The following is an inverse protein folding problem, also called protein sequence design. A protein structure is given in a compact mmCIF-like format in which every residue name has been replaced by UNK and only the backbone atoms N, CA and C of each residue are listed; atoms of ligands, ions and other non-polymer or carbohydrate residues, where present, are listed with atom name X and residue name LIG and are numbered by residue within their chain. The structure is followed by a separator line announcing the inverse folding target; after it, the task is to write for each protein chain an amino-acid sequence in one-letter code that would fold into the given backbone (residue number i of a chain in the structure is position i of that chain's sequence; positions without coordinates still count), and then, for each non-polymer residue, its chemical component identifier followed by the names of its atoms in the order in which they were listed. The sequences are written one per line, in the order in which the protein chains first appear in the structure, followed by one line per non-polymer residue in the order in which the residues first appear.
data_IF_012506767668
#
_entry.id   IF_012506767668
#
_cell.length_a   1.000
_cell.length_b   1.000
_cell.length_c   1.000
_cell.angle_alpha   90.00
_cell.angle_beta   90.00
_cell.angle_gamma   90.00
#
_symmetry.space_group_name_H-M   'P 1'
#
loop_
_entity.id
_entity.type
_entity.pdbx_description
1 polymer ?
#
# COMPACT_ATOMS: atom_id res chain seq x y z
N UNK A 1 18.97 -4.26 15.42
CA UNK A 1 19.54 -3.54 16.35
C UNK A 1 21.28 -3.53 16.16
N UNK A 2 21.61 -2.92 14.75
CA UNK A 2 23.20 -2.44 14.67
C UNK A 2 23.20 -1.04 14.12
N UNK A 3 23.35 0.10 15.28
CA UNK A 3 23.89 1.11 14.95
C UNK A 3 25.57 0.82 14.85
N UNK A 4 25.35 1.21 13.33
CA UNK A 4 27.40 1.66 12.66
C UNK A 4 26.95 2.61 12.16
N UNK A 5 27.95 3.28 12.66
CA UNK A 5 28.67 4.54 12.66
C UNK A 5 28.86 5.09 10.85
N UNK A 6 28.33 5.76 10.29
CA UNK A 6 28.84 6.83 8.82
C UNK A 6 28.48 8.16 9.01
N UNK A 7 28.82 8.89 10.20
CA UNK A 7 29.04 10.91 9.89
C UNK A 7 29.97 10.77 8.88
N UNK A 8 29.74 11.28 7.99
CA UNK A 8 30.79 11.66 7.22
C UNK A 8 30.36 13.25 7.23
N UNK A 9 31.03 14.79 7.67
CA UNK A 9 30.65 15.79 7.93
C UNK A 9 30.87 16.56 6.72
N UNK A 10 31.48 16.07 5.43
CA UNK A 10 31.28 16.51 4.29
C UNK A 10 30.41 16.49 2.76
N UNK A 11 29.43 16.18 2.88
CA UNK A 11 27.91 16.06 1.91
C UNK A 11 26.81 16.67 2.47
N UNK A 12 26.97 17.76 2.67
CA UNK A 12 25.49 18.68 2.41
C UNK A 12 24.59 18.89 1.18
N UNK A 13 23.56 19.00 1.33
CA UNK A 13 22.60 18.31 0.09
C UNK A 13 23.05 19.38 -0.91
N UNK A 14 23.09 19.41 -2.32
CA UNK A 14 22.84 20.10 -2.81
C UNK A 14 23.85 21.06 -3.29
N UNK A 15 24.53 20.91 -4.21
CA UNK A 15 25.35 22.12 -4.63
C UNK A 15 24.89 23.60 -5.48
N UNK A 16 23.29 23.46 -5.75
CA UNK A 16 22.17 23.97 -6.29
C UNK A 16 21.11 23.71 -5.47
N UNK A 17 20.89 24.57 -4.46
CA UNK A 17 19.94 24.39 -3.34
C UNK A 17 18.80 24.71 -4.27
N UNK A 18 17.65 23.85 -4.33
CA UNK A 18 16.41 23.93 -4.87
C UNK A 18 15.48 24.66 -3.29
N UNK A 19 14.40 24.93 -3.94
CA UNK A 19 13.38 25.75 -3.09
C UNK A 19 13.03 24.51 -1.98
N UNK A 20 13.04 24.75 -0.89
CA UNK A 20 12.11 23.60 0.09
C UNK A 20 11.29 23.26 -0.35
N UNK A 21 10.13 24.02 -0.64
CA UNK A 21 8.83 23.87 -1.04
C UNK A 21 8.65 22.54 -2.72
N UNK A 22 9.76 22.75 -3.38
CA UNK A 22 9.89 21.61 -4.43
C UNK A 22 10.64 20.38 -3.83
N UNK A 23 11.34 20.26 -3.13
CA UNK A 23 11.49 19.57 -2.22
C UNK A 23 10.77 18.79 -1.84
N UNK A 24 9.86 19.16 -0.49
CA UNK A 24 8.78 18.77 -0.31
C UNK A 24 7.42 17.90 -1.37
N UNK A 25 6.91 18.53 -2.29
CA UNK A 25 6.43 18.54 -3.24
C UNK A 25 6.91 17.17 -4.09
N UNK A 26 8.24 17.00 -4.56
CA UNK A 26 9.28 16.07 -5.01
C UNK A 26 8.95 14.57 -4.03
N UNK A 27 9.34 14.78 -3.22
CA UNK A 27 8.49 13.70 -1.83
C UNK A 27 7.68 13.13 -2.26
N UNK A 28 6.49 13.39 -1.95
CA UNK A 28 5.01 14.09 -1.93
C UNK A 28 4.58 13.19 -3.34
N UNK A 29 5.14 13.33 -4.04
CA UNK A 29 4.85 12.10 -5.90
C UNK A 29 5.65 11.32 -5.69
N UNK A 30 7.03 11.41 -5.41
CA UNK A 30 8.09 9.88 -5.80
C UNK A 30 7.24 9.13 -3.92
N UNK A 31 6.56 9.63 -2.73
CA UNK A 31 6.21 8.77 -2.09
C UNK A 31 4.77 8.17 -2.33
N UNK A 32 4.03 8.35 -3.46
CA UNK A 32 2.82 7.45 -4.22
C UNK A 32 3.19 7.12 -5.18
N UNK A 33 4.17 7.68 -6.09
CA UNK A 33 4.62 6.84 -7.34
C UNK A 33 5.28 5.18 -6.52
N UNK A 34 6.12 5.44 -5.29
CA UNK A 34 6.79 4.09 -4.93
C UNK A 34 5.96 3.17 -4.50
N UNK A 35 4.64 3.94 -3.57
CA UNK A 35 3.69 2.89 -2.81
C UNK A 35 2.69 2.52 -4.23
N UNK A 36 2.74 3.03 -5.22
CA UNK A 36 1.45 2.66 -6.29
C UNK A 36 2.46 1.39 -7.44
N UNK A 37 4.17 1.33 -6.88
CA UNK A 37 4.71 0.49 -8.29
C UNK A 37 4.84 1.49 -9.53
N UNK A 38 4.82 2.79 -9.75
CA UNK A 38 5.02 3.27 -10.81
C UNK A 38 6.67 3.76 -10.77
N UNK A 39 7.44 3.40 -10.15
CA UNK A 39 9.17 3.25 -10.48
C UNK A 39 9.80 1.99 -10.42
N UNK A 40 10.00 1.37 -11.48
CA UNK A 40 10.48 0.24 -11.76
C UNK A 40 11.65 0.03 -10.99
N UNK A 41 12.74 0.59 -10.29
CA UNK A 41 13.73 0.91 -10.25
C UNK A 41 13.54 0.63 -8.45
N UNK A 42 12.22 1.28 -7.54
CA UNK A 42 12.08 0.67 -6.51
C UNK A 42 11.10 -0.16 -6.17
N UNK A 43 11.36 -1.17 -6.02
CA UNK A 43 10.63 -2.53 -5.12
C UNK A 43 9.34 -2.01 -4.05
N UNK A 44 8.28 -1.33 -4.71
CA UNK A 44 7.31 -1.52 -4.38
C UNK A 44 6.45 -2.45 -2.78
N UNK A 45 6.78 -3.78 -2.77
CA UNK A 45 6.28 -4.31 -2.00
C UNK A 45 7.54 -4.15 -0.78
N UNK A 46 9.08 -4.29 -1.43
CA UNK A 46 9.74 -4.18 0.07
C UNK A 46 9.38 -3.01 0.67
N UNK A 47 9.15 -1.70 -0.08
CA UNK A 47 8.91 0.01 0.19
C UNK A 47 7.73 -0.42 1.35
N UNK A 48 6.76 -0.62 1.12
CA UNK A 48 5.45 -0.80 1.54
C UNK A 48 5.49 -1.83 3.33
N UNK A 49 6.27 -2.38 3.18
CA UNK A 49 6.51 -3.63 4.22
C UNK A 49 7.80 -2.68 5.20
N UNK A 50 8.98 -2.26 5.16
CA UNK A 50 9.90 -1.75 6.02
C UNK A 50 10.39 -0.47 5.40
N UNK A 51 10.12 -0.20 4.41
CA UNK A 51 10.89 1.32 3.73
C UNK A 51 10.93 2.44 4.58
N UNK A 52 11.81 3.17 4.10
CA UNK A 52 12.10 4.80 5.10
C UNK A 52 12.09 5.76 4.40
N UNK A 53 11.70 6.95 4.63
CA UNK A 53 12.09 7.84 4.07
C UNK A 53 13.61 9.16 5.00
N UNK A 54 14.23 9.33 4.10
CA UNK A 54 15.31 10.41 4.89
C UNK A 54 15.44 11.30 4.32
N UNK A 55 15.57 12.55 5.04
CA UNK A 55 15.52 14.36 4.60
C UNK A 55 16.96 14.59 4.68
N UNK A 56 17.41 15.45 3.61
CA UNK A 56 19.00 16.23 3.77
C UNK A 56 20.16 15.62 4.84
N UNK A 57 20.41 13.65 4.32
CA UNK A 57 21.25 13.24 5.15
C UNK A 57 22.29 12.98 3.62
N UNK A 58 22.79 12.56 2.94
CA UNK A 58 23.40 11.94 1.87
C UNK A 58 22.42 12.80 0.48
N UNK A 59 21.52 12.88 0.14
CA UNK A 59 20.79 13.96 -0.79
C UNK A 59 19.78 14.86 -0.44
N UNK A 60 19.02 15.60 -1.41
CA UNK A 60 17.64 15.93 -0.53
C UNK A 60 16.65 15.34 -0.16
N UNK A 61 16.59 13.77 -0.62
CA UNK A 61 15.89 12.62 -0.59
C UNK A 61 16.22 11.30 -0.54
N UNK A 62 16.40 11.09 0.26
CA UNK A 62 16.74 9.33 0.47
C UNK A 62 15.27 8.31 0.99
N UNK A 63 15.57 7.45 -0.05
CA UNK A 63 14.26 6.92 0.12
C UNK A 63 15.03 5.15 0.26
N UNK A 64 15.29 4.19 1.26
CA UNK A 64 15.62 3.26 1.24
C UNK A 64 14.63 2.02 1.59
N UNK A 65 15.02 0.57 1.33
CA UNK A 65 14.12 -0.26 1.69
C UNK A 65 15.14 -1.51 1.84
N UNK A 66 14.82 -2.39 2.25
CA UNK A 66 15.76 -3.59 3.15
C UNK A 66 16.79 -3.84 2.33
N UNK A 67 17.22 -4.13 0.86
CA UNK A 67 18.12 -4.73 0.22
C UNK A 67 18.55 -3.29 -0.56
N UNK A 68 17.94 -2.43 -0.36
CA UNK A 68 18.75 -1.12 -1.34
C UNK A 68 18.67 0.40 -0.84
N UNK A 69 18.64 1.52 -1.91
CA UNK A 69 18.11 2.54 -1.42
C UNK A 69 18.26 3.88 -2.96
N UNK A 70 17.19 4.42 -3.12
CA UNK A 70 17.13 5.64 -4.01
C UNK A 70 17.94 6.80 -3.29
N UNK A 71 18.81 7.37 -3.81
CA UNK A 71 19.23 8.96 -3.06
C UNK A 71 18.92 10.02 -4.64
N UNK A 72 17.89 10.84 -4.05
CA UNK A 72 17.61 11.69 -4.80
C UNK A 72 17.80 13.17 -4.59
N UNK A 73 18.37 13.59 -5.88
CA UNK A 73 18.49 15.16 -5.86
C UNK A 73 17.29 16.22 -6.54
N UNK A 74 16.89 17.09 -5.98
CA UNK A 74 16.38 17.84 -6.71
C UNK A 74 16.45 19.49 -7.03
N UNK A 75 15.83 19.45 -8.50
CA UNK A 75 16.27 20.97 -9.12
C UNK A 75 14.89 21.62 -9.54
N UNK A 76 15.11 22.65 -8.82
CA UNK A 76 13.94 23.57 -9.29
C UNK A 76 13.70 24.43 -10.10
N UNK A 77 15.11 24.59 -10.87
CA UNK A 77 15.51 25.48 -11.58
C UNK A 77 15.63 24.63 -13.49
N UNK A 78 16.03 25.36 -14.24
CA UNK A 78 16.56 24.44 -15.27
C UNK A 78 17.72 24.33 -15.35
N UNK A 79 18.08 23.03 -15.80
CA UNK A 79 19.20 22.18 -15.56
C UNK A 79 19.92 22.14 -16.84
N UNK A 80 21.22 22.48 -17.43
CA UNK A 80 21.54 22.69 -18.08
C UNK A 80 22.49 21.13 -18.03
N UNK A 81 23.26 20.78 -19.29
CA UNK A 81 24.01 20.11 -19.74
C UNK A 81 25.03 19.79 -19.09
N UNK A 82 25.85 20.61 -18.55
CA UNK A 82 27.03 20.72 -17.73
C UNK A 82 26.58 20.73 -15.67
N UNK A 83 25.00 20.98 -15.33
CA UNK A 83 24.53 20.49 -14.35
C UNK A 83 24.19 19.09 -14.48
N UNK A 84 23.81 18.46 -15.37
CA UNK A 84 23.64 16.82 -15.28
C UNK A 84 24.77 16.56 -15.09
N UNK A 85 26.05 16.58 -16.52
CA UNK A 85 27.35 15.76 -16.10
C UNK A 85 27.60 15.71 -14.38
N UNK A 86 27.56 17.07 -13.92
CA UNK A 86 27.56 17.40 -12.33
C UNK A 86 27.39 17.03 -11.44
N UNK A 87 26.07 15.92 -11.56
CA UNK A 87 25.52 15.03 -10.30
C UNK A 87 25.56 14.12 -10.89
N UNK A 88 25.64 13.47 -12.30
CA UNK A 88 26.42 12.32 -12.67
C UNK A 88 27.77 11.78 -11.84
N UNK A 89 28.74 13.29 -11.92
CA UNK A 89 29.94 13.04 -11.60
C UNK A 89 29.76 13.05 -9.89
N UNK A 90 28.88 13.25 -9.36
CA UNK A 90 28.56 13.68 -7.96
C UNK A 90 28.08 12.01 -7.21
N UNK A 91 27.20 11.82 -8.05
CA UNK A 91 26.68 10.15 -7.95
C UNK A 91 27.69 9.25 -7.87
N UNK A 92 28.68 9.10 -9.13
CA UNK A 92 29.62 8.59 -9.66
C UNK A 92 30.33 8.37 -7.94
N UNK A 93 31.34 9.47 -7.20
CA UNK A 93 31.84 9.58 -6.62
C UNK A 93 30.99 8.76 -5.05
N UNK A 94 29.78 9.47 -4.72
CA UNK A 94 29.28 8.50 -3.98
C UNK A 94 28.80 7.03 -4.01
N UNK A 95 28.67 6.71 -5.02
CA UNK A 95 28.90 5.14 -5.64
C UNK A 95 30.40 4.23 -5.06
N UNK A 96 31.16 4.81 -5.71
CA UNK A 96 32.76 4.20 -5.29
C UNK A 96 32.49 4.63 -4.03
N UNK A 97 32.52 5.82 -2.96
CA UNK A 97 32.79 5.77 -1.28
C UNK A 97 31.86 4.37 -0.82
N UNK A 98 30.76 4.16 -1.23
CA UNK A 98 30.07 3.23 -0.41
C UNK A 98 30.23 1.85 -0.44
N UNK A 99 30.59 1.19 0.38
CA UNK A 99 30.84 -0.18 0.44
C UNK A 99 29.70 -1.25 0.12
N UNK A 100 28.52 -1.11 0.43
CA UNK A 100 27.55 -1.53 0.12
C UNK A 100 26.72 -1.15 -1.36
N UNK A 101 27.10 -1.15 -2.31
CA UNK A 101 26.60 -0.36 -3.78
C UNK A 101 25.00 -1.73 -3.96
N UNK A 102 24.65 -2.09 -3.87
CA UNK A 102 23.84 -3.40 -4.45
C UNK A 102 22.39 -2.32 -3.47
N UNK A 103 21.84 -2.61 -5.11
CA UNK A 103 20.68 -2.04 -5.00
C UNK A 103 20.41 -0.39 -4.68
N UNK A 104 21.69 0.05 -4.91
CA UNK A 104 21.73 2.26 -4.87
C UNK A 104 21.35 2.34 -6.42
N UNK A 105 19.66 3.24 -6.34
CA UNK A 105 19.53 3.98 -7.41
C UNK A 105 19.92 5.46 -7.29
N UNK A 106 20.39 6.47 -8.04
CA UNK A 106 20.82 8.00 -7.87
C UNK A 106 19.31 8.33 -9.07
N UNK A 107 18.80 9.18 -8.54
CA UNK A 107 17.86 9.95 -9.05
C UNK A 107 18.19 11.35 -9.18
N UNK A 108 17.87 12.11 -10.37
CA UNK A 108 18.07 13.44 -10.35
C UNK A 108 16.37 14.19 -11.20
N UNK A 109 15.87 14.94 -10.20
CA UNK A 109 14.80 15.73 -10.82
C UNK A 109 14.32 16.33 -10.99
N UNK A 110 14.19 16.85 -11.99
CA UNK A 110 14.63 18.23 -12.98
C UNK A 110 13.09 19.09 -13.32
N UNK A 111 13.33 20.58 -12.75
CA UNK A 111 12.08 21.06 -12.68
C UNK A 111 12.03 22.00 -14.46
N UNK A 112 13.11 21.34 -15.00
CA UNK A 112 12.82 21.61 -16.36
C UNK A 112 14.60 21.65 -17.50
N UNK A 113 14.64 20.71 -18.25
CA UNK A 113 15.74 21.04 -19.06
C UNK A 113 16.24 21.89 -19.79
N UNK A 114 17.69 22.27 -20.13
CA UNK A 114 17.89 23.52 -20.71
C UNK A 114 18.52 23.26 -22.13
N UNK A 115 18.15 23.24 -23.25
CA UNK A 115 19.43 23.38 -23.97
C UNK A 115 18.68 21.67 -24.56
N UNK A 116 19.05 21.35 -26.51
CA UNK A 116 19.29 19.99 -26.95
C UNK A 116 19.60 18.95 -26.33
N UNK A 117 21.12 19.54 -25.95
CA UNK A 117 22.41 18.92 -25.39
C UNK A 117 21.77 18.12 -24.24
N UNK A 118 21.03 18.02 -23.74
CA UNK A 118 21.00 18.23 -22.28
C UNK A 118 19.43 16.84 -22.55
N UNK A 119 18.98 16.65 -23.36
CA UNK A 119 17.99 16.60 -23.46
C UNK A 119 18.35 15.07 -23.98
N UNK A 120 19.73 15.21 -25.38
CA UNK A 120 20.28 13.91 -26.11
C UNK A 120 20.91 13.40 -24.79
N UNK A 121 21.34 13.89 -24.22
CA UNK A 121 22.37 13.45 -23.09
C UNK A 121 21.57 12.05 -22.19
N UNK A 122 20.34 12.66 -22.00
CA UNK A 122 19.14 11.69 -21.07
C UNK A 122 18.82 10.70 -21.73
N UNK A 123 18.25 11.11 -23.30
CA UNK A 123 18.30 9.60 -24.02
C UNK A 123 19.48 8.73 -24.54
N UNK A 124 20.51 9.14 -24.48
CA UNK A 124 21.43 8.53 -24.70
C UNK A 124 22.07 7.46 -23.37
N UNK A 125 21.79 8.23 -22.13
CA UNK A 125 21.55 7.81 -20.84
C UNK A 125 20.58 6.12 -20.78
N UNK A 126 19.50 6.66 -21.28
CA UNK A 126 18.00 5.99 -21.73
C UNK A 126 19.33 4.63 -22.33
N UNK A 127 19.30 4.51 -23.35
CA UNK A 127 19.73 4.05 -24.58
C UNK A 127 21.12 2.85 -23.78
N UNK A 128 21.90 3.32 -23.29
CA UNK A 128 22.51 3.31 -22.35
C UNK A 128 22.42 1.71 -21.13
N UNK A 129 21.19 2.41 -20.68
CA UNK A 129 20.66 1.55 -19.53
C UNK A 129 19.81 0.39 -20.40
N UNK A 130 19.16 0.69 -21.15
CA UNK A 130 18.32 -0.31 -22.18
C UNK A 130 19.49 -1.79 -22.38
N UNK A 131 20.58 -1.27 -23.39
CA UNK A 131 21.63 -1.87 -23.70
C UNK A 131 22.38 -2.79 -22.21
N UNK A 132 22.41 -2.40 -21.30
CA UNK A 132 22.73 -2.77 -20.15
C UNK A 132 21.85 -4.07 -19.45
N UNK A 133 20.45 -4.20 -19.63
CA UNK A 133 19.07 -4.31 -19.32
C UNK A 133 19.46 -5.88 -20.52
N UNK A 134 20.18 -5.63 -21.52
CA UNK A 134 20.05 -6.99 -22.46
C UNK A 134 20.99 -8.15 -21.83
N UNK A 135 21.92 -7.61 -21.32
CA UNK A 135 22.81 -8.58 -20.43
C UNK A 135 24.23 -8.97 -21.09
N UNK A 136 24.19 -8.10 -22.49
CA UNK A 136 25.33 -8.65 -23.55
C UNK A 136 26.63 -7.73 -23.11
N UNK A 137 27.81 -7.99 -22.10
CA UNK A 137 28.89 -7.38 -21.47
C UNK A 137 29.47 -6.77 -22.61
N UNK A 138 29.38 -7.24 -23.93
CA UNK A 138 30.13 -6.77 -24.90
C UNK A 138 30.12 -5.41 -25.33
N UNK A 139 28.67 -5.41 -25.99
CA UNK A 139 27.77 -4.44 -26.34
C UNK A 139 27.76 -3.40 -25.14
N UNK A 140 27.28 -3.71 -24.10
CA UNK A 140 27.04 -2.60 -23.10
C UNK A 140 28.66 -1.79 -22.81
N UNK A 141 29.62 -2.75 -22.77
CA UNK A 141 30.90 -1.97 -22.99
C UNK A 141 31.62 -0.87 -23.87
N UNK A 142 30.88 -1.25 -25.14
CA UNK A 142 31.25 -0.42 -26.19
C UNK A 142 30.42 1.06 -26.25
N UNK A 143 29.15 0.75 -25.72
CA UNK A 143 27.98 1.55 -25.66
C UNK A 143 28.62 2.82 -24.38
N UNK A 144 28.69 2.37 -23.14
CA UNK A 144 29.52 2.91 -22.46
C UNK A 144 31.05 3.79 -22.70
N UNK A 145 31.49 3.19 -23.85
CA UNK A 145 32.98 3.81 -23.96
C UNK A 145 32.30 4.84 -24.79
N UNK A 146 31.34 4.62 -25.84
CA UNK A 146 31.11 5.60 -26.71
C UNK A 146 30.55 7.27 -26.03
N UNK A 147 29.44 6.44 -24.77
CA UNK A 147 28.87 7.54 -24.39
C UNK A 147 29.54 8.49 -23.20
N UNK A 148 31.22 7.71 -22.83
CA UNK A 148 31.79 8.54 -22.05
C UNK A 148 32.65 9.61 -23.01
N UNK A 149 33.12 9.09 -24.54
CA UNK A 149 33.50 10.12 -24.91
C UNK A 149 32.95 11.21 -25.42
N UNK A 150 31.51 10.53 -26.04
CA UNK A 150 30.96 11.92 -26.41
C UNK A 150 30.34 12.90 -25.63
N UNK A 151 30.17 12.75 -24.22
CA UNK A 151 30.02 13.23 -23.27
C UNK A 151 30.86 13.92 -22.08
N UNK A 152 32.21 13.21 -22.24
CA UNK A 152 33.15 13.46 -21.27
C UNK A 152 32.47 13.07 -19.44
N UNK A 153 31.53 12.29 -19.34
CA UNK A 153 31.26 11.95 -18.08
C UNK A 153 32.07 11.07 -17.14
N UNK A 154 32.45 10.90 -16.44
CA UNK A 154 33.14 9.88 -15.37
C UNK A 154 32.94 8.28 -15.71
N UNK A 155 33.88 7.66 -16.13
CA UNK A 155 33.86 6.22 -16.42
C UNK A 155 33.18 4.94 -15.44
N UNK A 156 32.51 5.08 -13.93
CA UNK A 156 31.72 4.32 -13.09
C UNK A 156 30.83 3.63 -14.24
N UNK A 157 30.91 3.25 -14.83
CA UNK A 157 29.89 2.49 -15.50
C UNK A 157 28.50 1.66 -14.48
N UNK A 158 28.78 0.94 -13.59
CA UNK A 158 27.79 0.26 -12.58
C UNK A 158 27.16 1.98 -12.45
N UNK A 159 28.02 3.05 -11.81
CA UNK A 159 27.38 4.25 -11.37
C UNK A 159 26.11 4.78 -12.53
N UNK A 160 26.54 4.89 -13.62
CA UNK A 160 25.55 5.59 -14.72
C UNK A 160 24.46 5.04 -14.44
N UNK A 161 24.72 3.29 -14.67
CA UNK A 161 23.58 2.21 -14.97
C UNK A 161 22.28 2.97 -14.11
N UNK A 162 22.84 3.15 -12.78
CA UNK A 162 21.68 3.50 -11.75
C UNK A 162 21.19 4.88 -11.66
N UNK A 163 21.57 5.68 -12.24
CA UNK A 163 21.43 7.53 -12.40
C UNK A 163 20.23 7.38 -13.29
N UNK A 164 18.58 8.02 -13.11
CA UNK A 164 17.56 8.28 -13.49
C UNK A 164 17.37 9.43 -13.63
N UNK A 165 17.05 10.24 -14.72
CA UNK A 165 16.87 11.69 -14.57
C UNK A 165 15.49 12.18 -15.42
N UNK A 166 14.75 12.78 -14.31
CA UNK A 166 13.80 13.13 -15.02
C UNK A 166 13.05 14.49 -15.18
N UNK A 167 12.44 15.24 -16.13
CA UNK A 167 11.96 16.42 -16.79
C UNK A 167 10.45 16.24 -15.85
N UNK A 168 10.42 17.11 -14.95
CA UNK A 168 9.25 17.09 -13.87
C UNK A 168 8.49 18.55 -14.41
N UNK A 169 9.36 19.77 -14.77
CA UNK A 169 8.24 21.33 -14.91
C UNK A 169 7.70 21.25 -13.61
N UNK A 170 8.54 21.11 -12.49
CA UNK A 170 7.86 21.41 -11.28
C UNK A 170 8.05 22.92 -10.66
N UNK A 171 6.83 23.58 -11.25
CA UNK A 171 6.45 24.94 -10.04
C UNK A 171 5.20 24.18 -9.35
N UNK A 172 5.25 24.60 -8.26
CA UNK A 172 4.25 24.36 -7.06
C UNK A 172 2.67 23.98 -7.61
N UNK A 173 2.23 24.83 -8.43
CA UNK A 173 0.68 23.90 -8.92
C UNK A 173 0.94 23.20 -9.86
N UNK A 174 1.42 23.01 -10.92
CA UNK A 174 2.36 21.52 -11.78
C UNK A 174 2.34 20.20 -11.09
N UNK A 175 3.42 20.84 -9.64
CA UNK A 175 3.75 19.31 -9.08
C UNK A 175 2.43 19.10 -8.26
N UNK A 176 1.21 19.33 -8.12
CA UNK A 176 -0.07 19.72 -7.30
C UNK A 176 -0.72 18.51 -7.78
N UNK A 177 -0.63 18.97 -9.21
CA UNK A 177 -1.33 18.56 -10.16
C UNK A 177 -1.11 17.46 -11.03
N UNK A 178 0.72 17.37 -10.94
CA UNK A 178 1.15 15.52 -10.57
C UNK A 178 0.51 14.79 -9.96
N UNK A 179 1.16 15.27 -8.54
CA UNK A 179 0.89 14.25 -7.41
C UNK A 179 -0.98 14.11 -7.19
N UNK A 180 -1.70 14.93 -7.63
CA UNK A 180 -2.65 14.71 -7.65
C UNK A 180 -3.42 13.75 -8.98
N UNK A 181 -2.96 13.52 -9.81
CA UNK A 181 -2.74 12.59 -11.39
C UNK A 181 -2.30 11.48 -10.59
N UNK A 182 -1.14 11.23 -9.88
CA UNK A 182 -0.48 10.12 -9.54
C UNK A 182 -1.34 9.10 -8.52
N UNK A 183 -1.79 10.19 -7.57
CA UNK A 183 -2.90 10.55 -6.18
C UNK A 183 -4.07 9.00 -6.83
N UNK A 184 -4.62 9.65 -7.92
CA UNK A 184 -5.86 8.66 -8.28
C UNK A 184 -5.55 7.93 -9.03
N UNK A 185 -3.92 7.54 -9.70
CA UNK A 185 -3.78 6.47 -10.49
C UNK A 185 -3.41 5.17 -9.50
N UNK A 186 -2.99 5.61 -8.41
CA UNK A 186 -2.51 4.92 -7.43
C UNK A 186 -3.62 4.34 -6.18
N UNK A 187 -4.45 5.22 -5.76
CA UNK A 187 -5.64 5.24 -4.94
C UNK A 187 -6.86 5.67 -5.71
N UNK A 188 -7.87 4.57 -6.11
CA UNK A 188 -9.39 4.58 -7.07
C UNK A 188 -10.02 5.76 -6.33
N UNK A 189 -10.02 6.95 -5.73
CA UNK A 189 -10.91 7.89 -5.22
C UNK A 189 -11.16 8.59 -6.14
N UNK A 190 -11.68 8.32 -7.09
CA UNK A 190 -11.81 9.07 -8.53
C UNK A 190 -13.14 10.03 -8.13
N UNK A 191 -14.17 9.38 -6.92
CA UNK A 191 -15.08 10.61 -6.50
C UNK A 191 -14.27 11.83 -5.51
N UNK A 192 -13.08 12.03 -5.28
CA UNK A 192 -12.21 13.54 -4.72
C UNK A 192 -12.57 14.40 -5.51
N UNK A 193 -12.56 15.22 -5.30
CA UNK A 193 -12.64 16.52 -5.83
C UNK A 193 -11.02 16.81 -5.82
N UNK A 194 -10.40 17.81 -6.80
CA UNK A 194 -9.02 18.26 -6.36
C UNK A 194 -8.67 18.53 -5.12
N UNK A 195 -9.77 19.71 -4.82
CA UNK A 195 -9.49 20.51 -3.38
C UNK A 195 -9.31 19.02 -2.04
N UNK A 196 -10.08 18.35 -2.29
CA UNK A 196 -9.57 17.32 -1.00
C UNK A 196 -8.40 16.72 -0.99
N UNK A 197 -7.77 16.43 -2.37
CA UNK A 197 -6.70 15.55 -2.59
C UNK A 197 -5.71 16.96 -2.47
N UNK A 198 -5.75 18.37 -2.24
CA UNK A 198 -4.93 19.63 -2.02
C UNK A 198 -5.26 19.18 -0.43
N UNK A 199 -6.18 19.33 0.20
CA UNK A 199 -6.20 19.01 1.54
C UNK A 199 -5.22 18.36 1.83
N UNK A 200 -5.67 16.77 1.50
CA UNK A 200 -4.61 15.83 2.45
C UNK A 200 -3.34 15.93 1.65
N UNK A 201 -3.19 16.59 0.68
CA UNK A 201 -1.25 16.90 0.33
C UNK A 201 -0.79 17.87 1.36
N UNK A 202 -1.14 19.12 1.73
CA UNK A 202 -1.50 20.35 2.30
C UNK A 202 -0.80 19.77 3.65
N UNK A 203 -2.02 19.14 4.04
CA UNK A 203 -2.03 18.59 5.76
C UNK A 203 -1.05 17.51 5.63
N UNK A 204 -0.45 16.38 4.65
CA UNK A 204 0.71 15.19 4.93
C UNK A 204 2.34 16.35 5.02
N UNK A 205 2.08 17.36 4.15
CA UNK A 205 3.63 18.49 4.13
C UNK A 205 3.33 19.00 5.32
N UNK A 206 2.40 19.53 6.10
CA UNK A 206 2.73 20.52 7.39
C UNK A 206 2.67 19.12 8.45
N UNK A 207 2.05 18.33 8.08
CA UNK A 207 2.12 17.41 9.82
C UNK A 207 3.07 16.55 9.50
N UNK A 208 3.94 16.31 8.45
CA UNK A 208 4.60 15.06 8.56
C UNK A 208 6.06 15.57 7.46
N UNK A 209 6.13 15.72 6.22
CA UNK A 209 6.98 16.22 6.00
C UNK A 209 7.81 17.01 5.97
N UNK A 210 7.24 18.17 5.98
CA UNK A 210 8.35 19.70 6.68
C UNK A 210 8.65 19.49 7.95
N UNK A 211 7.92 19.10 9.04
CA UNK A 211 8.35 18.64 10.21
C UNK A 211 9.85 17.90 10.28
N UNK A 212 9.85 16.83 9.22
CA UNK A 212 10.77 15.64 9.21
C UNK A 212 12.05 16.29 8.71
N UNK A 213 11.83 16.85 7.86
CA UNK A 213 12.91 17.63 6.82
C UNK A 213 13.62 18.47 7.69
N UNK A 214 12.94 19.63 8.66
CA UNK A 214 13.39 20.55 9.45
C UNK A 214 14.42 19.82 10.45
N UNK A 215 13.87 18.59 11.07
CA UNK A 215 14.71 17.87 12.22
C UNK A 215 15.69 16.45 11.22
N UNK A 216 15.62 16.62 10.05
CA UNK A 216 16.75 15.66 8.81
C UNK A 216 16.15 14.12 9.52
N UNK A 217 15.23 13.77 10.18
CA UNK A 217 14.46 12.93 10.45
C UNK A 217 14.29 11.88 9.45
N UNK A 218 14.08 10.42 10.15
CA UNK A 218 13.81 9.42 8.85
C UNK A 218 12.21 9.05 9.37
N UNK A 219 11.34 9.11 8.63
CA UNK A 219 10.05 8.74 8.66
C UNK A 219 10.18 6.90 7.81
N UNK A 220 9.17 6.60 8.55
CA UNK A 220 8.67 5.32 7.62
C UNK A 220 7.39 5.07 7.23
N UNK A 221 7.95 4.48 5.92
CA UNK A 221 6.42 4.48 4.58
C UNK A 221 5.44 4.02 4.88
N UNK A 222 5.42 3.31 5.52
CA UNK A 222 3.97 2.74 6.10
C UNK A 222 3.01 3.80 7.18
N UNK A 223 3.66 4.50 8.07
CA UNK A 223 3.17 5.68 8.78
C UNK A 223 2.59 6.67 7.54
N UNK A 224 3.56 6.99 6.64
CA UNK A 224 3.06 7.97 5.48
C UNK A 224 2.02 6.79 4.76
N UNK A 225 1.95 5.62 4.56
CA UNK A 225 1.14 5.35 3.71
C UNK A 225 -0.64 5.80 4.42
N UNK A 226 -0.25 5.27 5.73
CA UNK A 226 -1.57 5.26 6.85
C UNK A 226 -2.02 6.37 6.52
N UNK A 227 -1.05 7.68 7.25
CA UNK A 227 -1.92 9.16 6.57
C UNK A 227 -2.31 9.30 5.67
N UNK A 228 -2.01 9.31 4.57
CA UNK A 228 -2.09 9.09 3.16
C UNK A 228 -3.87 9.28 2.80
N UNK A 229 -3.58 7.16 3.69
CA UNK A 229 -4.85 6.94 3.24
C UNK A 229 -6.03 7.30 4.20
N UNK A 230 -5.59 7.90 5.03
CA UNK A 230 -6.49 7.65 6.63
C UNK A 230 -7.77 8.70 6.24
N UNK A 231 -7.93 10.36 5.23
CA UNK A 231 -8.79 10.69 5.02
C UNK A 231 -9.74 10.19 3.78
N UNK A 232 -9.02 9.06 3.07
CA UNK A 232 -9.49 8.33 1.81
C UNK A 232 -10.54 7.04 2.64
N UNK A 233 -10.10 6.90 3.94
CA UNK A 233 -11.31 5.58 4.43
C UNK A 233 -12.59 6.06 4.61
N UNK A 234 -13.79 5.20 3.69
CA UNK A 234 -14.70 6.16 3.30
C UNK A 234 -15.40 6.30 5.34
N UNK A 235 -16.03 7.48 5.28
CA UNK A 235 -16.94 7.25 6.50
C UNK A 235 -18.01 6.11 6.64
N UNK A 236 -18.00 5.54 5.47
CA UNK A 236 -18.79 3.79 5.82
C UNK A 236 -18.14 3.08 6.76
N UNK A 237 -16.58 2.93 6.89
CA UNK A 237 -16.35 1.81 7.48
C UNK A 237 -16.51 2.37 8.86
N UNK A 238 -16.41 3.52 8.94
CA UNK A 238 -17.15 4.53 10.58
C UNK A 238 -18.31 4.32 10.42
N UNK A 239 -19.41 3.66 10.23
CA UNK A 239 -20.90 3.59 9.90
C UNK A 239 -21.93 5.06 9.44
N UNK A 240 -20.92 6.01 8.94
CA UNK A 240 -21.16 7.18 9.08
C UNK A 240 -21.73 6.98 7.19
N UNK A 241 -22.61 6.94 6.54
CA UNK A 241 -23.39 7.72 5.17
C UNK A 241 -24.62 8.54 5.38
N UNK A 242 -23.95 9.90 5.74
CA UNK A 242 -24.75 10.77 6.01
C UNK A 242 -25.30 11.23 4.56
N UNK A 243 -26.56 10.81 4.22
CA UNK A 243 -27.61 11.47 3.04
C UNK A 243 -27.74 13.40 3.07
N UNK A 244 -27.01 14.24 3.39
CA UNK A 244 -26.98 15.05 4.13
C UNK A 244 -25.61 16.17 3.19
N UNK A 245 -26.31 17.26 2.77
CA UNK A 245 -25.88 18.18 2.03
C UNK A 245 -24.95 19.62 3.05
N UNK A 246 -23.48 19.87 2.87
CA UNK A 246 -23.48 21.02 3.81
C UNK A 246 -23.79 22.23 2.78
N UNK A 247 -24.74 23.63 3.56
CA UNK A 247 -24.80 24.51 2.68
C UNK A 247 -24.37 25.92 3.68
N UNK A 248 -24.29 26.97 3.40
CA UNK A 248 -24.15 27.95 3.97
C UNK A 248 -24.77 27.94 5.51
N UNK A 249 -26.19 27.53 5.85
CA UNK A 249 -26.81 27.77 6.89
C UNK A 249 -26.72 26.48 7.97
N UNK A 250 -26.04 25.52 7.57
CA UNK A 250 -26.43 24.16 7.73
C UNK A 250 -26.41 23.20 7.02
N UNK A 251 -27.06 21.86 7.44
CA UNK A 251 -27.18 20.54 6.33
C UNK A 251 -28.18 20.43 6.63
N UNK A 252 -28.54 20.01 5.23
CA UNK A 252 -30.15 19.17 4.51
C UNK A 252 -29.97 17.97 3.76
N UNK A 253 -30.81 17.11 3.81
CA UNK A 253 -31.08 15.82 3.10
C UNK A 253 -31.14 16.38 1.79
N UNK A 254 -30.19 15.32 0.74
CA UNK A 254 -30.52 15.72 -0.32
C UNK A 254 -31.16 14.52 -0.90
N UNK A 255 -32.26 14.78 -1.23
CA UNK A 255 -33.02 13.12 -2.13
C UNK A 255 -32.03 12.57 -2.97
N UNK A 256 -31.41 13.18 -3.89
CA UNK A 256 -30.77 12.40 -4.57
C UNK A 256 -29.65 11.83 -4.39
N UNK A 257 -28.97 11.78 -2.84
CA UNK A 257 -28.23 11.29 -2.51
C UNK A 257 -28.72 10.18 -1.69
N UNK A 258 -29.70 10.36 -0.93
CA UNK A 258 -30.60 9.19 -0.34
C UNK A 258 -30.96 8.37 -1.14
N UNK A 259 -31.52 8.90 -2.13
CA UNK A 259 -31.97 7.23 -2.73
C UNK A 259 -30.53 6.48 -3.77
N UNK A 260 -29.84 7.09 -3.55
CA UNK A 260 -28.26 6.27 -4.31
C UNK A 260 -27.96 5.36 -3.07
N UNK A 261 -28.22 6.43 -1.63
CA UNK A 261 -27.65 5.49 -0.60
C UNK A 261 -28.55 3.62 -0.56
N UNK A 262 -30.16 4.28 -0.17
CA UNK A 262 -30.90 3.05 -0.55
C UNK A 262 -30.65 2.07 -1.46
N UNK A 263 -30.81 2.77 -2.79
CA UNK A 263 -30.17 1.78 -3.94
C UNK A 263 -28.77 0.57 -3.57
N UNK A 264 -28.01 1.26 -2.91
CA UNK A 264 -26.57 0.49 -3.00
C UNK A 264 -26.95 -0.23 -1.37
N UNK A 265 -27.95 -0.04 -0.04
CA UNK A 265 -28.27 -0.66 1.39
C UNK A 265 -29.08 -1.66 0.52
N UNK A 266 -29.83 -1.57 -0.59
CA UNK A 266 -30.56 -2.58 -0.70
C UNK A 266 -30.26 -3.64 -1.58
N UNK A 267 -28.88 -3.39 -2.24
CA UNK A 267 -28.07 -4.18 -2.81
C UNK A 267 -27.04 -5.07 -2.37
N UNK A 268 -26.30 -3.89 -1.16
CA UNK A 268 -25.94 -4.84 0.42
C UNK A 268 -26.25 -6.01 0.42
N UNK A 269 -28.09 -5.49 1.22
CA UNK A 269 -28.75 -6.81 1.90
C UNK A 269 -28.97 -7.72 1.14
N UNK A 270 -29.15 -7.55 -0.32
CA UNK A 270 -29.93 -8.56 -1.15
C UNK A 270 -28.61 -9.90 -1.46
N UNK A 271 -27.50 -9.26 -1.55
CA UNK A 271 -25.93 -9.73 -1.73
C UNK A 271 -25.26 -10.72 -0.13
N UNK A 272 -25.47 -9.76 0.78
CA UNK A 272 -25.03 -10.40 1.94
C UNK A 272 -26.25 -11.30 2.10
N UNK A 273 -27.44 -11.63 1.76
CA UNK A 273 -28.71 -12.84 2.08
C UNK A 273 -28.40 -13.84 1.21
N UNK A 274 -27.85 -13.61 -0.14
CA UNK A 274 -26.91 -15.05 -0.87
C UNK A 274 -25.75 -15.05 -0.02
N UNK A 275 -24.51 -14.43 0.36
CA UNK A 275 -23.66 -15.00 0.58
C UNK A 275 -24.06 -16.24 2.08
N UNK A 276 -24.77 -15.50 2.75
CA UNK A 276 -25.52 -16.15 3.69
C UNK A 276 -25.92 -17.49 3.67
N UNK A 277 -27.19 -17.44 2.66
CA UNK A 277 -27.61 -19.05 1.70
C UNK A 277 -27.00 -19.64 1.62
N UNK A 278 -25.66 -19.31 0.35
CA UNK A 278 -24.85 -20.37 -0.10
C UNK A 278 -24.34 -21.21 1.36
N UNK A 279 -23.29 -20.24 2.09
CA UNK A 279 -23.13 -20.54 3.68
C UNK A 279 -23.74 -21.68 4.16
N UNK A 280 -25.11 -21.29 4.02
CA UNK A 280 -26.02 -22.29 5.14
C UNK A 280 -25.95 -23.49 4.26
N UNK A 281 -26.30 -23.65 2.47
CA UNK A 281 -26.11 -24.99 2.21
C UNK A 281 -25.02 -25.74 2.18
N UNK A 282 -24.13 -25.26 2.41
CA UNK A 282 -22.81 -26.29 2.70
C UNK A 282 -22.86 -26.40 4.46
N UNK A 283 -22.94 -25.76 4.93
CA UNK A 283 -22.76 -25.63 6.78
C UNK A 283 -23.78 -26.40 6.92
N UNK A 284 -24.98 -26.85 6.87
CA UNK A 284 -25.91 -27.51 7.06
C UNK A 284 -25.50 -29.28 7.02
N UNK A 285 -24.83 -30.01 6.03
CA UNK A 285 -23.79 -30.90 6.11
C UNK A 285 -23.33 -31.30 7.27
N UNK A 286 -22.57 -30.58 7.51
CA UNK A 286 -21.37 -30.25 8.94
C UNK A 286 -22.18 -30.18 10.48
N UNK A 287 -23.60 -29.32 10.01
CA UNK A 287 -24.46 -29.13 11.52
C UNK A 287 -25.07 -30.56 11.54
N UNK A 288 -25.55 -31.57 10.79
CA UNK A 288 -26.48 -32.87 10.28
C UNK A 288 -25.47 -33.91 10.97
N UNK A 289 -24.00 -33.44 10.53
CA UNK A 289 -22.87 -34.51 10.64
C UNK A 289 -22.30 -34.80 12.50
N UNK A 290 -22.35 -33.25 12.67
CA UNK A 290 -22.02 -32.82 14.38
C UNK A 290 -22.92 -32.72 15.55
N UNK A 291 -24.29 -32.95 14.76
CA UNK A 291 -25.32 -33.77 15.80
C UNK A 291 -25.69 -34.99 15.91
N UNK A 292 -25.18 -35.59 14.69
CA UNK A 292 -25.08 -37.12 14.83
C UNK A 292 -24.25 -37.82 15.21
N UNK A 293 -23.13 -37.06 15.28
CA UNK A 293 -22.02 -38.66 15.52
C UNK A 293 -21.14 -37.83 16.11
N UNK A 294 -20.77 -36.46 16.15
CA UNK A 294 -19.34 -36.11 16.08
C UNK A 294 -19.54 -34.98 17.59
N UNK A 295 -20.55 -34.73 17.93
CA UNK A 295 -20.51 -33.60 18.91
C UNK A 295 -20.41 -32.12 18.13
N UNK A 296 -20.58 -30.70 18.57
CA UNK A 296 -20.28 -29.45 18.48
C UNK A 296 -19.02 -28.81 18.29
N UNK A 297 -18.44 -28.47 17.14
CA UNK A 297 -17.28 -27.99 17.63
C UNK A 297 -17.41 -27.39 18.55
N UNK A 298 -16.04 -27.01 19.04
CA UNK A 298 -15.98 -26.01 20.74
C UNK A 298 -15.05 -25.33 20.20
N UNK A 299 -15.02 -23.88 20.61
CA UNK A 299 -14.45 -22.76 21.00
C UNK A 299 -13.14 -23.30 21.31
N UNK A 300 -11.77 -22.72 20.85
CA UNK A 300 -10.45 -23.13 20.82
C UNK A 300 -10.21 -21.66 22.09
N UNK A 301 -10.72 -20.74 22.54
CA UNK A 301 -10.66 -20.01 23.86
C UNK A 301 -11.42 -20.19 24.83
N UNK A 302 -12.83 -20.94 24.72
CA UNK A 302 -13.43 -20.85 26.03
C UNK A 302 -14.32 -22.49 26.13
N UNK A 303 -13.93 -23.24 25.21
CA UNK A 303 -14.80 -24.53 25.17
C UNK A 303 -16.35 -24.54 24.90
N UNK A 304 -16.77 -23.07 24.69
CA UNK A 304 -18.15 -23.49 24.33
C UNK A 304 -18.12 -23.57 22.95
N UNK A 305 -19.57 -24.42 22.37
CA UNK A 305 -19.63 -25.32 21.52
C UNK A 305 -19.84 -23.37 20.99
N UNK A 306 -19.35 -23.42 19.87
CA UNK A 306 -19.06 -22.72 18.35
C UNK A 306 -20.71 -22.47 17.85
N UNK A 307 -21.62 -21.87 17.99
CA UNK A 307 -22.80 -21.69 17.32
C UNK A 307 -22.55 -21.38 15.75
N UNK A 308 -23.19 -22.39 15.08
CA UNK A 308 -23.65 -21.85 13.82
C UNK A 308 -25.04 -20.84 14.11
N UNK A 309 -24.87 -19.94 14.11
CA UNK A 309 -26.08 -19.22 14.43
C UNK A 309 -27.51 -19.57 13.54
N UNK A 310 -28.25 -19.64 14.10
CA UNK A 310 -29.65 -20.18 13.18
C UNK A 310 -30.40 -18.75 12.85
N UNK A 311 -30.58 -18.15 13.77
CA UNK A 311 -31.16 -16.89 14.23
C UNK A 311 -30.60 -15.41 14.81
N UNK A 312 -29.91 -14.70 13.31
CA UNK A 312 -29.37 -13.30 13.44
C UNK A 312 -27.60 -13.91 13.05
N UNK A 313 -27.61 -13.37 11.44
CA UNK A 313 -26.48 -13.46 10.97
C UNK A 313 -25.64 -14.89 10.47
N UNK A 314 -25.69 -16.14 10.79
CA UNK A 314 -25.53 -17.29 10.74
C UNK A 314 -24.16 -17.08 10.17
N UNK A 315 -24.06 -16.61 11.01
CA UNK A 315 -22.00 -17.38 11.09
C UNK A 315 -21.38 -18.31 12.18
N UNK A 316 -20.54 -18.52 12.28
CA UNK A 316 -19.28 -19.37 12.99
C UNK A 316 -19.11 -18.29 13.98
N UNK A 317 -19.70 -18.69 15.35
CA UNK A 317 -19.02 -17.58 16.29
C UNK A 317 -18.99 -18.44 17.31
N UNK A 318 -17.98 -18.19 18.56
CA UNK A 318 -18.94 -18.59 20.41
C UNK A 318 -19.60 -17.34 20.75
N UNK A 319 -20.35 -17.84 21.35
CA UNK A 319 -21.73 -16.92 22.05
C UNK A 319 -20.92 -16.15 23.43
N UNK A 320 -20.01 -17.27 23.74
CA UNK A 320 -19.33 -16.53 24.97
C UNK A 320 -18.34 -16.13 25.51
N UNK A 321 -17.15 -16.38 24.16
CA UNK A 321 -16.35 -15.29 24.24
C UNK A 321 -16.03 -14.24 23.06
N UNK A 322 -16.86 -14.27 22.15
CA UNK A 322 -17.32 -13.23 20.91
C UNK A 322 -16.12 -13.83 19.89
N UNK A 323 -14.96 -15.07 20.26
CA UNK A 323 -14.53 -15.85 19.09
C UNK A 323 -15.03 -15.65 18.14
N UNK A 324 -14.38 -14.98 16.49
CA UNK A 324 -14.97 -14.89 15.06
C UNK A 324 -14.05 -15.86 14.47
N UNK A 325 -13.82 -17.01 13.96
CA UNK A 325 -13.40 -18.06 13.37
C UNK A 325 -12.87 -17.38 11.52
N UNK A 326 -13.55 -16.06 11.19
CA UNK A 326 -13.42 -16.09 9.80
C UNK A 326 -14.44 -14.89 9.33
N UNK A 327 -13.51 -13.64 8.74
CA UNK A 327 -14.01 -12.84 8.51
C UNK A 327 -13.78 -12.45 7.29
N UNK A 328 -15.02 -12.24 6.03
CA UNK A 328 -14.77 -12.16 4.73
C UNK A 328 -15.18 -10.43 4.61
N UNK A 329 -14.57 -10.11 3.43
CA UNK A 329 -15.13 -8.39 3.50
C UNK A 329 -15.56 -8.97 1.79
N UNK A 330 -16.74 -8.78 0.92
CA UNK A 330 -17.55 -8.73 0.15
C UNK A 330 -17.57 -7.11 -0.78
N UNK A 331 -17.79 -7.29 -1.90
CA UNK A 331 -18.70 -6.25 -2.81
C UNK A 331 -19.51 -6.85 -3.15
N UNK A 332 -20.57 -6.12 -3.05
CA UNK A 332 -22.00 -6.27 -3.42
C UNK A 332 -22.15 -6.04 -5.03
N UNK A 333 -21.90 -6.69 -5.93
CA UNK A 333 -22.13 -6.28 -7.38
C UNK A 333 -23.78 -5.77 -7.84
N UNK A 334 -23.40 -5.15 -8.83
CA UNK A 334 -24.78 -4.96 -9.33
C UNK A 334 -26.05 -6.29 -9.57
N UNK A 335 -25.92 -6.83 -10.14
CA UNK A 335 -26.79 -8.30 -10.05
C UNK A 335 -26.96 -8.93 -8.46
N UNK A 336 -26.34 -8.50 -7.89
CA UNK A 336 -26.36 -8.32 -6.24
C UNK A 336 -25.60 -9.71 -5.97
N UNK A 337 -24.89 -10.50 -6.75
CA UNK A 337 -23.91 -11.63 -6.18
C UNK A 337 -22.92 -11.05 -5.54
N UNK A 338 -22.65 -12.05 -4.49
CA UNK A 338 -21.40 -11.73 -3.35
C UNK A 338 -20.11 -12.04 -4.13
N UNK A 339 -19.08 -10.84 -4.28
CA UNK A 339 -17.83 -11.39 -4.78
C UNK A 339 -16.92 -11.33 -3.38
N UNK A 340 -15.90 -12.03 -3.10
CA UNK A 340 -14.83 -12.07 -1.91
C UNK A 340 -13.83 -10.80 -2.58
N UNK A 341 -13.44 -10.60 -1.88
CA UNK A 341 -11.89 -8.83 -2.02
C UNK A 341 -11.11 -9.77 -0.95
N UNK A 342 -11.38 -10.07 0.31
CA UNK A 342 -10.36 -9.91 1.50
C UNK A 342 -11.32 -11.30 2.30
N UNK A 343 -10.01 -11.87 2.15
CA UNK A 343 -10.25 -12.78 3.71
C UNK A 343 -9.25 -12.92 4.96
N UNK A 344 -10.12 -12.82 6.22
CA UNK A 344 -9.37 -12.69 7.36
C UNK A 344 -8.72 -11.11 7.24
N UNK A 345 -9.49 -10.09 6.97
CA UNK A 345 -8.66 -8.67 7.08
C UNK A 345 -7.78 -8.13 8.17
N UNK A 346 -7.04 -7.56 8.10
CA UNK A 346 -6.48 -6.74 9.40
C UNK A 346 -6.95 -5.84 10.20
N UNK A 347 -7.01 -6.21 11.54
CA UNK A 347 -7.74 -5.82 12.64
C UNK A 347 -7.80 -4.04 12.08
N UNK A 348 -6.91 -3.48 11.85
CA UNK A 348 -6.92 -1.96 11.55
C UNK A 348 -7.35 -1.79 10.12
N UNK A 349 -8.40 -1.06 10.39
CA UNK A 349 -9.65 -0.36 9.06
C UNK A 349 -8.81 0.27 8.17
N UNK A 350 -7.66 0.64 8.10
CA UNK A 350 -6.57 1.46 7.36
C UNK A 350 -6.06 0.27 6.57
N UNK A 351 -5.36 -1.08 7.34
CA UNK A 351 -4.73 -1.67 7.01
C UNK A 351 -5.72 -3.09 5.94
N UNK A 352 -7.19 -2.60 6.02
CA UNK A 352 -8.31 -3.33 5.65
C UNK A 352 -8.44 -3.14 4.41
N UNK A 353 -8.36 -1.73 4.51
CA UNK A 353 -8.79 -0.42 3.16
C UNK A 353 -7.37 -0.81 2.28
N UNK A 354 -6.30 -0.66 2.53
CA UNK A 354 -5.12 -1.54 1.42
C UNK A 354 -5.61 -2.26 1.20
N UNK A 355 -5.82 -3.36 1.88
CA UNK A 355 -5.54 -4.64 1.50
C UNK A 355 -6.90 -4.91 0.53
N UNK A 356 -8.37 -4.08 0.43
CA UNK A 356 -9.41 -4.65 -0.45
C UNK A 356 -8.76 -3.35 -1.46
N UNK A 357 -8.08 -2.33 -1.73
CA UNK A 357 -7.21 -1.65 -3.15
C UNK A 357 -6.72 -2.57 -3.58
N UNK A 358 -5.52 -3.10 -3.10
CA UNK A 358 -4.55 -3.91 -3.19
C UNK A 358 -5.38 -5.44 -4.19
N UNK A 359 -6.22 -5.82 -3.73
CA UNK A 359 -7.43 -6.81 -4.49
C UNK A 359 -7.91 -6.28 -5.41
N UNK A 360 -8.63 -4.96 -5.85
CA UNK A 360 -9.21 -4.06 -6.99
C UNK A 360 -8.22 -3.93 -8.19
N UNK A 361 -7.10 -3.97 -7.66
CA UNK A 361 -5.85 -3.15 -8.52
C UNK A 361 -5.45 -4.15 -8.93
N UNK A 362 -4.79 -5.12 -8.69
CA UNK A 362 -3.95 -6.47 -9.12
C UNK A 362 -4.80 -7.69 -9.22
N UNK A 363 -5.93 -8.13 -8.65
CA UNK A 363 -6.47 -9.67 -9.22
C UNK A 363 -7.58 -8.90 -9.75
N UNK A 364 -8.22 -7.77 -9.58
CA UNK A 364 -9.20 -7.24 -11.00
C UNK A 364 -10.65 -8.14 -10.48
N UNK A 365 -11.02 -8.50 -9.27
CA UNK A 365 -11.92 -9.62 -9.13
C UNK A 365 -13.15 -9.41 -10.48
N UNK A 366 -14.03 -10.23 -10.78
CA UNK A 366 -15.07 -10.37 -11.34
C UNK A 366 -15.85 -10.99 -10.81
N UNK A 367 -17.11 -10.85 -11.11
CA UNK A 367 -18.33 -11.42 -10.67
C UNK A 367 -18.51 -12.59 -11.55
N UNK A 368 -18.73 -13.73 -10.31
CA UNK A 368 -18.87 -15.44 -11.32
C UNK A 368 -20.33 -15.28 -11.75
N UNK A 369 -21.09 -14.44 -11.56
CA UNK A 369 -22.35 -14.56 -11.91
C UNK A 369 -22.81 -13.89 -13.53
N UNK A 370 -22.39 -12.38 -13.33
CA UNK A 370 -22.39 -11.88 -14.51
C UNK A 370 -21.08 -11.11 -15.24
N UNK A 371 -20.06 -11.72 -14.65
CA UNK A 371 -18.74 -11.31 -15.45
C UNK A 371 -18.15 -9.72 -15.25
N UNK A 372 -18.65 -9.34 -14.45
CA UNK A 372 -18.72 -7.98 -14.20
C UNK A 372 -17.91 -7.68 -13.54
N UNK A 373 -16.82 -6.78 -13.91
CA UNK A 373 -15.82 -6.33 -12.64
C UNK A 373 -15.85 -5.45 -11.64
N UNK A 374 -15.60 -5.58 -10.49
CA UNK A 374 -15.35 -4.68 -9.61
C UNK A 374 -15.61 -3.26 -9.58
N UNK A 375 -16.06 -2.42 -9.51
CA UNK A 375 -16.58 -1.32 -9.91
C UNK A 375 -16.03 -0.48 -8.64
N UNK A 376 -14.38 0.29 -9.25
CA UNK A 376 -13.63 1.06 -8.03
C UNK A 376 -14.46 1.82 -7.13
N UNK A 377 -15.38 2.70 -8.49
CA UNK A 377 -16.33 4.03 -7.77
C UNK A 377 -17.17 3.28 -6.93
N UNK A 378 -17.61 2.10 -6.60
CA UNK A 378 -18.75 1.86 -5.99
C UNK A 378 -18.42 1.30 -4.41
N UNK A 379 -16.92 1.06 -4.21
CA UNK A 379 -16.17 0.59 -3.85
C UNK A 379 -16.49 0.73 -1.98
N UNK A 380 -16.66 1.93 -2.37
CA UNK A 380 -17.23 2.75 -0.88
C UNK A 380 -18.20 2.52 -0.23
N UNK A 381 -19.45 2.09 -1.10
CA UNK A 381 -20.47 2.20 -1.31
C UNK A 381 -21.50 0.57 -1.50
N UNK A 382 -20.20 -0.38 -1.81
CA UNK A 382 -21.19 -1.85 -1.53
C UNK A 382 -20.40 -2.62 -0.76
N UNK A 383 -19.01 -2.66 -0.50
CA UNK A 383 -18.74 -3.45 0.33
C UNK A 383 -19.34 -3.65 1.79
N UNK A 384 -19.31 -5.29 2.17
CA UNK A 384 -19.76 -5.58 3.40
C UNK A 384 -18.86 -6.45 4.10
N UNK A 385 -18.98 -6.62 5.44
CA UNK A 385 -18.46 -8.10 6.13
C UNK A 385 -19.69 -9.11 6.25
N UNK A 386 -19.10 -10.19 6.36
CA UNK A 386 -19.40 -11.65 6.71
C UNK A 386 -18.78 -12.24 7.30
N UNK A 387 -19.24 -12.95 8.71
CA UNK A 387 -18.28 -13.66 9.57
C UNK A 387 -18.12 -15.26 9.23
N UNK A 388 -18.45 -15.47 8.08
CA UNK A 388 -18.29 -16.91 6.86
C UNK A 388 -16.93 -16.98 6.80
N UNK A 389 -16.85 -18.33 6.48
CA UNK A 389 -15.67 -18.31 5.27
C UNK A 389 -15.93 -18.78 4.05
N UNK A 390 -15.07 -18.09 3.10
CA UNK A 390 -14.95 -18.27 1.82
C UNK A 390 -14.22 -18.61 0.93
N UNK A 391 -14.23 -19.46 -0.21
CA UNK A 391 -15.96 -19.90 -0.37
C UNK A 391 -16.39 -21.17 0.12
N UNK A 392 -17.46 -20.73 0.56
CA UNK A 392 -18.06 -21.83 1.66
C UNK A 392 -18.07 -23.64 1.42
N UNK A 393 -17.09 -23.95 0.45
CA UNK A 393 -17.00 -24.95 -0.19
C UNK A 393 -15.56 -25.45 0.37
N UNK A 394 -14.61 -24.59 0.84
CA UNK A 394 -13.23 -24.70 1.43
C UNK A 394 -13.46 -25.45 3.22
N UNK A 395 -14.84 -24.84 3.59
CA UNK A 395 -14.81 -24.65 5.37
C UNK A 395 -14.59 -26.59 5.75
N UNK A 396 -13.55 -26.39 6.65
CA UNK A 396 -13.63 -27.55 7.08
C UNK A 396 -13.17 -27.84 8.53
N UNK A 397 -14.43 -28.54 9.38
CA UNK A 397 -14.21 -28.35 11.05
C UNK A 397 -12.78 -28.48 11.59
N UNK A 398 -12.07 -29.70 10.94
CA UNK A 398 -10.74 -30.19 11.18
C UNK A 398 -9.85 -28.90 11.63
N UNK A 399 -9.56 -28.10 11.38
CA UNK A 399 -9.13 -26.82 11.20
C UNK A 399 -9.17 -25.87 12.99
N UNK A 400 -10.63 -25.71 13.05
CA UNK A 400 -10.44 -25.60 14.25
C UNK A 400 -10.25 -26.49 15.51
N UNK A 401 -10.74 -27.52 14.74
CA UNK A 401 -10.07 -29.08 16.08
C UNK A 401 -8.58 -29.09 16.37
N UNK A 402 -7.84 -28.45 15.29
CA UNK A 402 -6.60 -28.62 15.26
C UNK A 402 -5.71 -27.59 15.61
N UNK A 403 -6.80 -26.16 15.50
CA UNK A 403 -5.97 -24.31 16.53
C UNK A 403 -6.20 -25.43 17.87
N UNK A 404 -7.67 -26.06 18.07
CA UNK A 404 -7.65 -25.96 19.41
C UNK A 404 -6.66 -26.79 20.12
N UNK A 405 -6.10 -27.79 19.69
CA UNK A 405 -5.37 -28.97 20.43
C UNK A 405 -3.72 -28.55 20.06
N UNK A 406 -3.92 -27.30 18.96
CA UNK A 406 -2.51 -26.57 19.26
C UNK A 406 -2.50 -25.81 20.71
N UNK A 407 -3.52 -25.29 20.99
CA UNK A 407 -3.41 -23.79 22.08
C UNK A 407 -3.56 -24.91 23.26
N UNK A 408 -3.64 -26.58 23.33
CA UNK A 408 -3.36 -27.22 24.45
C UNK A 408 -4.54 -27.53 25.03
N UNK A 409 -5.35 -27.82 24.51
CA UNK A 409 -6.84 -28.45 24.27
C UNK A 409 -6.94 -30.18 24.44
N UNK A 410 -7.22 -30.88 25.55
CA UNK A 410 -7.31 -32.36 24.72
C UNK A 410 -8.74 -32.50 25.37
N UNK A 411 -9.78 -33.01 24.12
CA UNK A 411 -11.09 -33.39 24.46
C UNK A 411 -11.59 -31.87 24.88
N UNK A 412 -12.29 -32.29 26.62
CA UNK A 412 -12.71 -30.93 27.26
C UNK A 412 -12.04 -30.11 28.05
N UNK A 413 -10.70 -30.75 28.20
CA UNK A 413 -9.44 -30.30 29.58
C UNK A 413 -8.63 -29.12 28.61
N UNK A 414 -7.94 -28.21 29.51
CA UNK A 414 -7.23 -27.46 29.10
C UNK A 414 -6.00 -28.04 29.55
N UNK A 415 -4.38 -28.20 29.17
CA UNK A 415 -3.67 -29.36 29.53
C UNK A 415 -2.31 -28.02 29.94
N UNK A 416 -2.88 -26.72 30.13
CA UNK A 416 -1.75 -25.66 30.54
C UNK A 416 -1.90 -25.16 32.07
N UNK A 417 -1.32 -25.58 32.48
CA UNK A 417 -1.77 -25.08 34.15
C UNK A 417 -1.35 -23.73 34.77
N UNK A 418 -2.37 -23.22 34.84
CA UNK A 418 -2.36 -21.60 35.50
C UNK A 418 -2.36 -21.03 33.79
N UNK A 419 -2.01 -20.67 32.96
CA UNK A 419 -3.11 -20.34 31.78
C UNK A 419 -4.26 -20.35 31.11
N UNK A 420 -4.39 -19.28 30.32
CA UNK A 420 -5.49 -19.14 29.54
C UNK A 420 -4.80 -19.21 28.28
N UNK A 421 -5.99 -19.89 27.31
CA UNK A 421 -5.54 -19.42 25.62
C UNK A 421 -5.63 -18.10 25.05
N UNK A 422 -5.95 -17.12 25.86
CA UNK A 422 -5.91 -16.00 25.69
C UNK A 422 -4.48 -15.30 26.28
N UNK A 423 -3.79 -15.84 27.20
CA UNK A 423 -3.06 -15.29 27.68
C UNK A 423 -1.30 -15.44 26.97
N UNK A 424 -1.23 -16.93 26.28
CA UNK A 424 -0.83 -17.45 25.75
C UNK A 424 -0.38 -16.67 24.44
N UNK A 425 -1.42 -15.92 23.76
CA UNK A 425 -1.40 -15.26 22.70
C UNK A 425 -0.81 -13.55 22.88
N UNK A 426 -1.11 -13.32 23.71
CA UNK A 426 -0.85 -11.58 24.83
C UNK A 426 0.75 -12.12 24.67
N UNK A 427 1.34 -13.12 24.86
CA UNK A 427 2.27 -13.09 25.41
C UNK A 427 3.51 -13.17 23.92
N UNK A 428 2.65 -13.18 23.12
CA UNK A 428 3.41 -13.33 21.75
C UNK A 428 3.66 -14.93 21.24
N UNK A 429 3.22 -15.45 21.88
CA UNK A 429 4.10 -17.01 22.03
C UNK A 429 2.80 -17.73 20.76
N UNK A 430 1.99 -17.31 20.18
CA UNK A 430 1.34 -17.97 19.29
C UNK A 430 1.42 -17.03 18.07
N UNK A 431 1.91 -16.79 17.06
CA UNK A 431 2.39 -16.44 15.75
C UNK A 431 1.89 -17.25 14.64
N UNK A 432 1.14 -17.97 14.37
CA UNK A 432 0.91 -18.89 13.21
C UNK A 432 0.68 -18.08 12.36
N UNK A 433 1.18 -18.05 10.82
CA UNK A 433 0.94 -17.55 9.41
C UNK A 433 -0.21 -18.32 8.99
N UNK A 434 -1.14 -17.49 7.82
CA UNK A 434 -1.98 -18.07 7.36
C UNK A 434 -1.40 -16.78 6.37
N UNK A 435 -1.32 -16.85 4.94
CA UNK A 435 -1.18 -17.42 3.46
C UNK A 435 -2.30 -18.24 3.42
#
# INVERSE_FOLDING_TARGET
MHESNRFSPTFRGGQLASRVEAQDTVCMILLVEAIGGLIDEIPARQLTEAGLVIFEKLEDIEISWPNGRALISVKDKAVSYSDITNEIEKFSKLYSNTSDNNGMVFRLEAGSLSGSKARTLIDDLRALKSVAQSGVISEWRMAAQDFEAEHQAPSSIAAITTVCIRDMNINLDVGKAIFASRFRTVFPVQQFTDDKIFENYSRMIYEQIAPARRTRATIRIDILKKSLLEPLVPRMLHGINTDVMKTRYGYVVDPTLSEKIDLSLKIIQASKRKALKRWRRHARKHAVASLLYRGHVACPFCNHPLMFSTFGDNSVGCPNCHYIPYLTIFYACDCTEPVALVRQPSVETIETFSEILEEVKINSPTCDKCGQRVDREKLYSRVFSATIPWPPESYNENELITIRTKIGWEGRSYKIPGETPLSLIKKGEWKESAE
#
